data_IF_790369507373
#
_entry.id   IF_790369507373
#
_cell.length_a   1.000
_cell.length_b   1.000
_cell.length_c   1.000
_cell.angle_alpha   90.00
_cell.angle_beta   90.00
_cell.angle_gamma   90.00
#
_symmetry.space_group_name_H-M   'P 1'
#
loop_
_entity.id
_entity.type
_entity.pdbx_description
1 polymer ?
#
# COMPACT_ATOMS: atom_id res chain seq x y z
N UNK A 1 -14.46 -2.27 13.47
CA UNK A 1 -13.45 -1.89 12.27
C UNK A 1 -13.66 -2.09 10.61
N UNK A 2 -14.67 -2.99 10.56
CA UNK A 2 -15.38 -2.82 9.66
C UNK A 2 -16.33 -1.69 9.19
N UNK A 3 -16.23 -1.18 9.75
CA UNK A 3 -17.26 0.43 9.46
C UNK A 3 -16.43 1.25 9.17
N UNK A 4 -15.06 1.31 10.09
CA UNK A 4 -13.87 2.11 9.42
C UNK A 4 -13.57 1.90 7.99
N UNK A 5 -13.05 0.73 7.87
CA UNK A 5 -13.02 -0.13 6.31
C UNK A 5 -14.19 0.56 5.10
N UNK A 6 -15.40 0.31 5.37
CA UNK A 6 -16.17 0.69 4.68
C UNK A 6 -16.09 2.20 4.65
N UNK A 7 -16.06 3.37 5.58
CA UNK A 7 -15.67 4.44 5.18
C UNK A 7 -14.74 5.19 4.47
N UNK A 8 -13.34 4.30 4.49
CA UNK A 8 -12.63 4.40 3.92
C UNK A 8 -12.14 4.07 2.77
N UNK A 9 -12.93 3.25 2.36
CA UNK A 9 -13.33 2.61 0.88
C UNK A 9 -13.87 3.82 -0.31
N UNK A 10 -14.96 4.50 0.93
CA UNK A 10 -15.66 5.53 -0.04
C UNK A 10 -14.72 6.56 -0.99
N UNK A 11 -13.52 6.66 -0.44
CA UNK A 11 -12.78 7.34 -1.27
C UNK A 11 -12.46 6.93 -2.99
N UNK A 12 -13.20 5.83 -3.11
CA UNK A 12 -13.47 4.87 -4.62
C UNK A 12 -14.42 5.68 -5.04
N UNK A 13 -15.97 6.46 -4.52
CA UNK A 13 -16.79 6.56 -4.49
C UNK A 13 -16.83 7.76 -5.79
N UNK A 14 -16.02 9.08 -5.66
CA UNK A 14 -15.70 9.76 -6.62
C UNK A 14 -14.44 9.90 -7.87
N UNK A 15 -14.23 8.64 -8.05
CA UNK A 15 -12.76 8.23 -8.82
C UNK A 15 -14.16 8.01 -10.11
N UNK A 16 -13.30 8.31 -11.42
CA UNK A 16 -13.19 7.39 -12.91
C UNK A 16 -13.43 5.76 -13.24
N UNK A 17 -14.50 5.38 -14.01
CA UNK A 17 -14.35 3.90 -13.90
C UNK A 17 -12.50 3.91 -14.96
N UNK A 18 -12.58 2.51 -14.19
CA UNK A 18 -10.50 2.59 -14.90
C UNK A 18 -9.83 2.93 -14.10
N UNK A 19 -10.06 4.07 -12.96
CA UNK A 19 -9.32 4.91 -12.12
C UNK A 19 -8.36 3.53 -10.85
N UNK A 20 -7.21 3.88 -10.97
CA UNK A 20 -6.46 3.14 -9.98
C UNK A 20 -6.55 3.62 -8.55
N UNK A 21 -6.94 2.27 -8.11
CA UNK A 21 -6.97 2.24 -6.28
C UNK A 21 -6.23 1.38 -6.04
N UNK A 22 -5.25 1.92 -5.10
CA UNK A 22 -4.50 1.00 -4.04
C UNK A 22 -5.30 0.61 -3.01
N UNK A 23 -4.98 -0.49 -2.38
CA UNK A 23 -5.91 -1.37 -1.63
C UNK A 23 -4.92 -1.90 -0.67
N UNK A 24 -5.23 -2.47 0.91
CA UNK A 24 -3.93 -3.53 1.62
C UNK A 24 -5.14 -4.46 1.16
N UNK A 25 -3.55 -5.67 1.47
CA UNK A 25 -4.09 -7.10 1.02
C UNK A 25 -4.96 -7.39 2.12
N UNK A 26 -5.30 -6.85 3.40
CA UNK A 26 -6.56 -7.52 4.71
C UNK A 26 -7.34 -7.65 4.02
N UNK A 27 -8.00 -8.67 4.46
CA UNK A 27 -9.45 -9.40 3.93
C UNK A 27 -10.72 -8.33 4.54
N UNK A 28 -10.50 -7.26 5.75
CA UNK A 28 -10.89 -6.63 6.07
C UNK A 28 -12.08 -5.50 5.10
N UNK A 29 -11.16 -5.64 3.57
CA UNK A 29 -11.39 -4.05 2.61
C UNK A 29 -12.55 -4.74 1.54
N UNK A 30 -12.32 -6.56 1.54
CA UNK A 30 -12.78 -7.16 0.59
C UNK A 30 -14.53 -6.83 -0.25
N UNK A 31 -15.61 -6.80 1.00
CA UNK A 31 -16.58 -6.57 0.67
C UNK A 31 -16.83 -5.03 0.17
N UNK A 32 -15.93 -4.50 0.35
CA UNK A 32 -15.86 -3.52 0.33
C UNK A 32 -15.34 -2.26 -1.76
N UNK A 33 -14.54 -3.76 -1.83
CA UNK A 33 -13.90 -3.26 -3.10
C UNK A 33 -14.56 -2.58 -3.99
N UNK A 34 -14.85 -1.66 -4.95
CA UNK A 34 -15.16 -1.33 -6.15
C UNK A 34 -14.86 -1.97 -7.46
N UNK A 35 -15.98 -2.64 -7.96
CA UNK A 35 -15.95 -3.39 -9.63
C UNK A 35 -15.71 -2.42 -10.45
N UNK A 36 -15.20 -1.88 -10.35
CA UNK A 36 -15.01 -0.54 -11.93
C UNK A 36 -14.24 -0.03 -11.56
N UNK A 37 -13.22 0.18 -10.76
CA UNK A 37 -11.72 0.51 -10.22
C UNK A 37 -10.47 -0.64 -11.04
N UNK A 38 -9.43 -0.24 -11.12
CA UNK A 38 -7.96 -0.93 -11.17
C UNK A 38 -8.07 -1.03 -9.95
N UNK A 39 -7.66 -2.06 -9.03
CA UNK A 39 -7.58 -2.39 -7.62
C UNK A 39 -6.17 -3.14 -7.61
N UNK A 40 -5.32 -2.70 -7.13
CA UNK A 40 -3.80 -2.86 -6.79
C UNK A 40 -3.82 -3.31 -5.40
N UNK A 41 -3.76 -4.38 -5.17
CA UNK A 41 -3.32 -4.93 -3.58
C UNK A 41 -1.47 -4.68 -3.02
N UNK A 42 -2.08 -4.41 -1.75
CA UNK A 42 -0.35 -4.18 -0.91
C UNK A 42 -0.45 -4.55 0.44
N UNK A 43 0.64 -5.31 0.72
CA UNK A 43 1.17 -6.44 1.68
C UNK A 43 1.91 -7.02 1.70
N UNK A 44 1.58 -8.12 2.58
CA UNK A 44 2.47 -9.72 2.45
C UNK A 44 1.71 -10.21 1.38
N UNK A 45 2.65 -10.97 0.68
CA UNK A 45 2.37 -12.04 -1.00
C UNK A 45 0.94 -11.33 -1.43
N UNK A 46 0.97 -9.96 -1.58
CA UNK A 46 0.39 -8.98 -2.49
C UNK A 46 1.17 -8.85 -3.60
N UNK A 47 0.52 -7.61 -4.19
CA UNK A 47 1.07 -7.35 -6.08
C UNK A 47 2.15 -6.30 -5.56
N UNK A 48 1.80 -5.62 -4.74
CA UNK A 48 3.02 -4.51 -3.76
C UNK A 48 3.28 -5.10 -2.73
N UNK A 49 4.94 -5.60 -2.92
CA UNK A 49 5.13 -6.14 -1.04
C UNK A 49 6.62 -5.96 -0.83
N UNK A 50 6.62 -5.50 0.37
CA UNK A 50 7.81 -5.24 1.26
C UNK A 50 8.86 -6.42 0.95
N UNK A 51 9.93 -6.95 -0.03
CA UNK A 51 10.66 -8.40 -0.13
C UNK A 51 11.87 -8.42 1.39
N UNK A 52 12.20 -7.17 1.89
CA UNK A 52 13.54 -6.82 2.84
C UNK A 52 12.96 -5.71 3.15
N UNK A 53 13.32 -5.57 4.63
CA UNK A 53 13.70 -4.17 5.65
C UNK A 53 14.18 -4.56 6.85
N UNK A 54 15.40 -3.49 7.00
CA UNK A 54 16.39 -3.26 7.73
C UNK A 54 15.72 -2.37 8.75
N UNK A 55 15.58 -2.18 9.58
CA UNK A 55 15.46 -0.64 10.41
C UNK A 55 16.89 -0.79 11.22
N UNK A 56 16.73 0.29 11.76
CA UNK A 56 17.79 1.23 12.05
C UNK A 56 17.55 2.27 13.28
N UNK A 57 18.31 3.21 13.86
CA UNK A 57 17.81 3.74 15.49
C UNK A 57 17.17 4.90 15.28
N UNK A 58 17.46 5.15 14.03
CA UNK A 58 16.90 6.68 13.54
C UNK A 58 16.47 6.60 11.62
N UNK A 59 16.94 5.65 10.87
CA UNK A 59 16.59 4.98 10.09
C UNK A 59 16.08 3.81 9.36
N UNK A 60 15.02 3.48 8.36
CA UNK A 60 15.25 2.53 7.31
C UNK A 60 15.11 2.44 6.32
N UNK A 61 15.95 1.04 5.74
CA UNK A 61 15.96 0.44 4.54
C UNK A 61 15.24 -0.45 4.33
N UNK A 62 14.28 -0.48 2.99
CA UNK A 62 13.33 -1.15 2.35
C UNK A 62 13.85 -1.78 1.18
N UNK A 63 13.74 -3.03 0.68
CA UNK A 63 13.42 -3.58 -0.98
C UNK A 63 11.82 -3.98 -1.33
N UNK A 64 11.70 -3.75 -2.30
CA UNK A 64 9.91 -3.82 -3.18
C UNK A 64 10.21 -4.86 -3.77
N UNK A 65 9.57 -5.75 -4.45
CA UNK A 65 9.03 -6.56 -5.18
C UNK A 65 9.09 -5.45 -6.76
N UNK A 66 8.98 -4.45 -6.97
CA UNK A 66 8.96 -3.73 -8.44
C UNK A 66 9.67 -2.59 -8.67
N UNK A 67 10.81 -2.48 -7.39
CA UNK A 67 11.99 -1.54 -7.64
C UNK A 67 13.13 -1.81 -7.84
N UNK A 68 14.28 -1.73 -8.59
CA UNK A 68 15.57 -2.08 -8.69
C UNK A 68 16.24 -2.05 -8.02
N UNK A 69 15.90 -1.26 -7.24
CA UNK A 69 17.21 -0.20 -5.82
C UNK A 69 16.31 -0.44 -4.31
N UNK A 70 16.86 -0.45 -3.26
CA UNK A 70 16.76 -0.09 -2.34
C UNK A 70 16.34 0.85 -1.85
N UNK A 71 15.00 1.25 -1.17
CA UNK A 71 14.82 2.77 -0.65
C UNK A 71 15.49 3.02 0.91
N UNK A 72 15.93 4.13 0.97
CA UNK A 72 16.24 5.15 2.34
C UNK A 72 15.25 5.83 3.02
N UNK A 73 15.03 5.19 4.24
CA UNK A 73 14.16 6.62 4.91
C UNK A 73 14.63 6.95 6.41
N UNK A 74 14.90 8.37 6.09
CA UNK A 74 15.65 8.90 7.05
C UNK A 74 14.67 9.20 9.12
N UNK A 75 13.64 7.88 8.61
CA UNK A 75 12.48 7.75 9.87
C UNK A 75 12.50 6.00 10.25
N UNK A 76 11.80 5.65 11.29
CA UNK A 76 11.69 4.46 11.53
C UNK A 76 10.32 4.02 11.78
N UNK A 77 10.22 2.60 11.66
CA UNK A 77 8.54 2.27 11.77
C UNK A 77 8.36 1.48 10.49
N UNK A 78 7.83 0.14 10.48
CA UNK A 78 7.58 -0.62 9.00
C UNK A 78 6.39 -0.13 8.47
N UNK A 79 5.78 0.75 9.60
CA UNK A 79 4.45 1.28 8.61
C UNK A 79 4.62 2.59 7.88
N UNK A 80 6.26 3.17 7.47
CA UNK A 80 7.05 4.07 6.90
C UNK A 80 7.51 3.40 5.75
N UNK A 81 8.03 2.63 5.68
CA UNK A 81 8.16 1.93 4.90
C UNK A 81 6.92 1.27 4.03
N UNK A 82 5.66 0.73 4.23
CA UNK A 82 4.71 0.64 3.52
C UNK A 82 4.13 1.97 2.61
N UNK A 83 4.52 3.08 3.39
CA UNK A 83 3.32 4.51 3.07
C UNK A 83 4.46 4.79 1.65
N UNK A 84 5.70 4.85 2.03
CA UNK A 84 7.00 4.77 1.32
C UNK A 84 6.70 4.14 -0.16
N UNK A 85 6.56 2.51 -0.05
CA UNK A 85 6.63 1.82 -1.21
C UNK A 85 5.23 2.30 -1.90
N UNK A 86 3.70 2.61 -1.46
CA UNK A 86 2.75 2.66 -1.82
C UNK A 86 2.92 4.29 -2.59
N UNK A 87 3.63 5.07 -2.40
CA UNK A 87 3.96 6.48 -2.97
C UNK A 87 4.66 6.07 -3.87
N UNK A 88 6.17 5.83 -3.75
CA UNK A 88 6.58 5.10 -5.25
C UNK A 88 6.43 4.56 -6.50
N UNK A 89 5.19 3.59 -6.25
CA UNK A 89 4.14 2.90 -7.31
C UNK A 89 3.42 3.74 -7.84
N UNK A 90 3.26 5.22 -7.33
CA UNK A 90 2.51 5.98 -7.59
C UNK A 90 3.15 7.31 -8.80
N UNK A 91 4.43 7.36 -7.89
CA UNK A 91 5.28 8.29 -8.43
C UNK A 91 5.88 8.49 -9.70
#
# INVERSE_FOLDING_TARGET
RSEIAKGKMQIADGMAAGSLLLAPADPIVEAYLPADKKVVRFGQGAELEITDLVERKDSLTFKTNFLEQALDLPVTGKYNATNAMIASYIA
#
